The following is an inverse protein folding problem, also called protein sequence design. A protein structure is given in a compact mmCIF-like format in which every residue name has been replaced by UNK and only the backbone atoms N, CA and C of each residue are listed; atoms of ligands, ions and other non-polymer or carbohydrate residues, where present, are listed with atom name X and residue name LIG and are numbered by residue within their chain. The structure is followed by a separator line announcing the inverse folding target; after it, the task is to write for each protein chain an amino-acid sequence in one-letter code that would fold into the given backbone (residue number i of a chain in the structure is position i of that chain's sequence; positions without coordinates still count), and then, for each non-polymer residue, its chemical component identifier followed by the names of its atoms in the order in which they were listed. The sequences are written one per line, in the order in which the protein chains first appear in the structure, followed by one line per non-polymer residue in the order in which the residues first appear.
data_IF_902410611180
#
_entry.id   IF_902410611180
#
_cell.length_a   1.000
_cell.length_b   1.000
_cell.length_c   1.000
_cell.angle_alpha   90.00
_cell.angle_beta   90.00
_cell.angle_gamma   90.00
#
_symmetry.space_group_name_H-M   'P 1'
#
loop_
_entity.id
_entity.type
_entity.pdbx_description
1 polymer ?
#
# COMPACT_ATOMS: atom_id res chain seq x y z
N UNK A 1 9.07 16.90 -7.24
CA UNK A 1 7.85 15.84 -6.50
C UNK A 1 8.85 14.61 -6.33
N UNK A 2 8.56 13.55 -5.06
CA UNK A 2 9.20 12.47 -5.07
C UNK A 2 8.00 11.39 -4.51
N UNK A 3 7.91 10.27 -5.20
CA UNK A 3 7.42 9.32 -5.18
C UNK A 3 7.31 8.15 -4.35
N UNK A 4 7.12 7.48 -3.70
CA UNK A 4 7.05 6.17 -2.98
C UNK A 4 5.78 5.38 -3.28
N UNK A 5 6.76 4.08 -2.83
CA UNK A 5 6.26 2.73 -2.90
C UNK A 5 5.75 2.47 -1.35
N UNK A 6 4.35 1.96 -1.34
CA UNK A 6 3.36 1.54 -0.07
C UNK A 6 3.82 -0.05 -0.31
N UNK A 7 4.90 -0.39 0.57
CA UNK A 7 3.68 -2.24 0.90
C UNK A 7 3.24 -2.36 2.25
N UNK A 8 2.26 -3.68 1.62
CA UNK A 8 1.10 -3.89 3.14
C UNK A 8 1.09 -5.34 2.62
N UNK A 9 0.63 -5.98 3.44
CA UNK A 9 0.38 -7.43 3.58
C UNK A 9 -1.02 -7.58 4.03
N UNK A 10 -2.04 -8.33 3.48
CA UNK A 10 -3.09 -9.01 3.96
C UNK A 10 -3.33 -10.15 3.90
N UNK A 11 -4.77 -10.43 4.87
CA UNK A 11 -5.05 -11.98 5.01
C UNK A 11 -5.49 -12.48 3.93
N UNK A 12 -6.37 -11.74 2.80
CA UNK A 12 -7.13 -12.94 2.23
C UNK A 12 -7.31 -11.75 1.09
N UNK A 13 -7.84 -12.71 -0.07
CA UNK A 13 -8.04 -11.76 -1.74
C UNK A 13 -9.42 -10.88 -1.59
N UNK A 14 -10.28 -10.89 -0.88
CA UNK A 14 -11.36 -9.94 -0.46
C UNK A 14 -10.58 -8.60 0.05
N UNK A 15 -10.15 -9.00 1.29
CA UNK A 15 -9.50 -7.49 2.01
C UNK A 15 -8.50 -6.86 1.43
N UNK A 16 -7.63 -7.90 -0.02
CA UNK A 16 -6.88 -7.13 -0.79
C UNK A 16 -7.51 -6.37 -1.88
N UNK A 17 -8.65 -7.05 -2.44
CA UNK A 17 -9.42 -6.24 -3.10
C UNK A 17 -9.84 -4.84 -2.76
N UNK A 18 -10.65 -4.85 -1.17
CA UNK A 18 -11.39 -4.09 -0.44
C UNK A 18 -10.06 -2.85 -0.77
N UNK A 19 -8.97 -3.11 -0.16
CA UNK A 19 -8.02 -1.94 0.26
C UNK A 19 -8.12 -1.30 -0.59
N UNK A 20 -7.30 -2.24 -1.68
CA UNK A 20 -6.89 -1.46 -3.18
C UNK A 20 -7.31 -0.68 -3.74
N UNK A 21 -9.36 -1.38 -4.50
CA UNK A 21 -10.01 -0.54 -4.63
C UNK A 21 -9.92 0.94 -3.82
N UNK A 22 -10.38 0.63 -2.56
CA UNK A 22 -10.62 1.65 -2.02
C UNK A 22 -9.72 2.72 -2.22
N UNK A 23 -8.34 2.93 -1.74
CA UNK A 23 -7.03 3.99 -2.05
C UNK A 23 -7.29 3.90 -3.22
N UNK A 24 -7.13 3.48 -4.46
CA UNK A 24 -7.28 3.86 -5.75
C UNK A 24 -8.34 4.89 -5.98
N UNK A 25 -9.48 4.30 -5.70
CA UNK A 25 -10.77 5.43 -5.82
C UNK A 25 -10.91 6.82 -5.23
N UNK A 26 -9.92 6.73 -3.91
CA UNK A 26 -9.76 7.93 -3.09
C UNK A 26 -8.72 8.74 -3.70
N UNK A 27 -7.82 8.31 -4.61
CA UNK A 27 -6.69 8.64 -4.82
C UNK A 27 -5.34 9.06 -4.18
N UNK A 28 -5.44 8.20 -3.07
CA UNK A 28 -4.67 8.04 -2.17
C UNK A 28 -3.42 7.94 -2.78
N UNK A 29 -3.20 6.34 -4.22
CA UNK A 29 -2.36 6.08 -4.26
C UNK A 29 -3.20 5.83 -6.23
N UNK A 30 -1.64 5.86 -6.86
CA UNK A 30 -2.53 6.01 -8.14
C UNK A 30 -2.64 4.32 -9.06
N UNK A 31 -1.91 3.71 -7.95
CA UNK A 31 -2.20 2.49 -8.48
C UNK A 31 -1.98 1.17 -7.80
N UNK A 32 -2.31 -0.19 -7.78
CA UNK A 32 -2.00 -1.30 -6.71
C UNK A 32 -1.48 -2.08 -7.15
N UNK A 33 -0.76 -3.29 -7.09
CA UNK A 33 -0.42 -4.71 -7.92
C UNK A 33 -0.50 -5.24 -6.83
N UNK A 34 -1.84 -6.57 -7.08
CA UNK A 34 -2.04 -7.51 -5.78
C UNK A 34 -1.19 -8.45 -6.35
N UNK A 35 -0.01 -9.10 -5.57
CA UNK A 35 0.32 -10.67 -5.73
C UNK A 35 0.10 -11.34 -4.58
N UNK A 36 -0.25 -12.52 -5.02
CA UNK A 36 -0.76 -13.62 -4.97
C UNK A 36 0.28 -14.40 -3.87
N UNK A 37 -0.51 -15.12 -2.38
CA UNK A 37 0.58 -16.94 -2.05
C UNK A 37 1.91 -16.08 -1.72
N UNK A 38 1.84 -15.06 -1.01
CA UNK A 38 3.29 -14.68 -0.14
C UNK A 38 3.51 -15.82 1.01
N UNK A 39 4.38 -16.60 1.28
CA UNK A 39 4.04 -17.10 2.45
C UNK A 39 5.29 -16.44 3.48
N UNK A 40 4.45 -15.90 4.83
CA UNK A 40 5.09 -15.18 5.77
C UNK A 40 5.49 -16.07 7.05
N UNK A 41 6.77 -15.48 7.35
CA UNK A 41 7.22 -15.99 8.71
C UNK A 41 7.51 -14.98 9.68
N UNK A 42 6.66 -15.25 10.77
CA UNK A 42 6.62 -13.78 11.61
C UNK A 42 6.95 -14.22 13.00
N UNK A 43 7.26 -13.21 14.13
CA UNK A 43 6.83 -13.62 15.63
C UNK A 43 6.00 -12.94 15.61
N UNK A 44 5.05 -13.71 16.46
CA UNK A 44 3.78 -12.94 17.73
C UNK A 44 3.48 -13.79 18.27
N UNK A 45 3.24 -13.04 19.14
CA UNK A 45 3.15 -13.51 20.99
C UNK A 45 4.12 -14.58 21.39
N UNK A 46 5.42 -14.37 21.17
CA UNK A 46 6.21 -14.79 21.65
C UNK A 46 6.57 -16.05 21.19
N UNK A 47 6.08 -16.74 19.71
CA UNK A 47 6.22 -17.91 18.78
C UNK A 47 6.56 -17.28 17.19
N UNK A 48 7.20 -18.27 17.15
CA UNK A 48 6.92 -18.19 14.82
C UNK A 48 6.22 -18.49 14.46
N UNK A 49 5.13 -17.32 13.83
CA UNK A 49 3.93 -18.06 12.79
C UNK A 49 4.27 -17.73 11.65
N UNK A 50 3.67 -19.13 10.61
CA UNK A 50 3.98 -18.79 9.14
C UNK A 50 1.86 -18.60 9.28
N UNK A 51 2.17 -17.93 8.22
CA UNK A 51 1.18 -17.58 6.94
C UNK A 51 0.71 -17.07 5.44
N UNK A 52 -0.09 -17.68 5.05
CA UNK A 52 -0.19 -17.34 3.48
C UNK A 52 -1.03 -15.82 3.26
N UNK A 53 -0.22 -15.27 3.09
CA UNK A 53 -0.83 -13.90 2.35
C UNK A 53 -0.94 -12.88 1.15
N UNK A 54 -1.79 -11.55 0.95
CA UNK A 54 -1.97 -11.08 0.08
C UNK A 54 -0.59 -9.84 0.21
N UNK A 55 -0.09 -10.00 -1.23
CA UNK A 55 0.64 -8.82 -1.30
C UNK A 55 0.55 -7.68 -1.89
N UNK A 56 0.45 -6.20 -1.53
CA UNK A 56 -0.21 -5.30 -1.89
C UNK A 56 0.79 -3.92 -2.15
N UNK A 57 1.30 -4.34 -3.38
CA UNK A 57 2.54 -2.58 -3.90
C UNK A 57 1.86 -1.64 -4.40
N UNK A 58 1.65 -0.37 -3.83
CA UNK A 58 1.15 0.93 -4.19
C UNK A 58 1.95 1.40 -4.36
N UNK A 59 1.72 2.64 -5.33
CA UNK A 59 2.74 4.04 -5.83
C UNK A 59 2.26 5.35 -5.40
N UNK A 60 2.43 6.22 -4.89
CA UNK A 60 2.00 7.46 -4.98
C UNK A 60 3.16 8.22 -4.80
N UNK A 61 2.43 9.77 -4.76
CA UNK A 61 3.47 10.86 -4.50
C UNK A 61 3.75 10.66 -2.50
N UNK A 62 5.09 10.83 -2.69
CA UNK A 62 5.82 10.87 -0.99
C UNK A 62 4.83 11.70 -0.34
N UNK A 63 4.60 12.64 -0.40
CA UNK A 63 3.81 13.86 0.15
C UNK A 63 2.13 13.33 1.08
N UNK A 64 1.49 12.27 -0.17
CA UNK A 64 0.67 11.24 0.25
C UNK A 64 0.81 9.91 0.86
N UNK A 65 1.97 9.71 1.76
CA UNK A 65 2.28 8.66 1.70
C UNK A 65 1.28 8.26 3.30
N UNK A 66 1.49 9.15 4.29
CA UNK A 66 0.97 9.08 5.43
C UNK A 66 -0.62 9.09 5.51
N UNK A 67 -1.09 9.85 4.62
CA UNK A 67 -2.66 9.88 4.92
C UNK A 67 -2.72 8.64 3.84
N UNK A 68 -2.34 7.64 2.96
CA UNK A 68 -2.53 6.33 2.77
C UNK A 68 -2.44 5.11 3.65
N UNK A 69 -1.32 5.57 4.63
CA UNK A 69 -1.33 4.81 5.42
C UNK A 69 -2.01 4.39 6.41
N UNK A 70 -2.57 5.87 6.80
CA UNK A 70 -4.23 6.11 7.26
C UNK A 70 -5.23 5.15 7.55
N UNK A 71 -5.04 5.42 6.43
CA UNK A 71 -6.61 4.94 5.79
C UNK A 71 -6.30 3.74 5.45
N UNK A 72 -5.42 3.12 5.25
CA UNK A 72 -5.17 1.49 4.86
C UNK A 72 -5.46 0.97 6.21
N UNK A 73 -4.78 1.84 7.64
CA UNK A 73 -4.66 1.11 8.87
C UNK A 73 -6.40 1.16 9.22
N UNK A 74 -7.00 1.95 8.53
CA UNK A 74 -8.47 1.80 9.15
C UNK A 74 -9.39 1.26 9.01
N UNK A 75 -9.14 0.29 7.50
CA UNK A 75 -9.68 -0.76 6.49
C UNK A 75 -9.10 -2.11 6.75
N UNK A 76 -8.06 -2.30 7.56
CA UNK A 76 -7.40 -3.34 7.56
C UNK A 76 -7.75 -4.42 9.19
N UNK A 77 -8.09 -5.41 9.10
CA UNK A 77 -8.31 -6.07 9.69
C UNK A 77 -7.73 -6.79 10.75
N UNK A 78 -6.10 -6.48 10.62
CA UNK A 78 -4.75 -6.65 11.44
C UNK A 78 -4.95 -5.84 12.58
N UNK A 79 -4.71 -6.20 13.92
CA UNK A 79 -4.45 -5.46 15.19
C UNK A 79 -3.08 -4.56 14.81
N UNK A 80 -2.31 -5.34 14.34
CA UNK A 80 -0.71 -4.75 13.78
C UNK A 80 -0.40 -5.09 12.46
N UNK A 81 -0.77 -4.38 11.47
CA UNK A 81 -0.90 -4.53 10.20
C UNK A 81 0.76 -4.17 9.86
N UNK A 82 0.87 -4.71 8.39
CA UNK A 82 2.64 -4.53 8.04
C UNK A 82 2.32 -3.57 7.29
N UNK A 83 2.53 -2.30 7.15
CA UNK A 83 2.26 -1.21 5.92
C UNK A 83 4.05 -0.62 6.20
N UNK A 84 4.65 -0.75 5.46
CA UNK A 84 5.94 0.32 5.09
C UNK A 84 6.00 1.30 3.97
N UNK A 85 6.57 1.92 3.77
CA UNK A 85 7.10 2.72 2.12
C UNK A 85 8.74 2.90 2.58
N UNK A 86 8.72 3.62 0.95
CA UNK A 86 10.30 3.58 0.90
C UNK A 86 10.02 4.39 -0.79
N UNK A 87 11.19 5.63 -1.14
CA UNK A 87 10.80 6.59 -1.98
C UNK A 87 11.22 5.64 -3.61
N UNK A 88 10.79 5.76 -4.47
CA UNK A 88 11.25 5.51 -5.82
C UNK A 88 12.52 6.16 -6.11
N UNK A 89 13.65 6.03 -6.00
CA UNK A 89 14.85 6.95 -6.14
C UNK A 89 15.11 7.36 -8.21
N UNK A 90 14.30 5.96 -8.48
CA UNK A 90 14.67 5.75 -10.22
C UNK A 90 13.06 5.23 -11.24
N UNK A 91 13.04 5.84 -12.03
CA UNK A 91 11.93 5.07 -12.79
C UNK A 91 12.09 5.92 -13.91
N UNK A 92 10.64 5.41 -14.72
CA UNK A 92 10.34 5.61 -15.70
C UNK A 92 9.85 6.96 -15.48
N UNK A 93 10.46 8.33 -16.37
CA UNK A 93 10.15 9.86 -16.14
C UNK A 93 8.13 10.23 -15.87
N UNK A 94 8.04 9.31 -17.63
CA UNK A 94 6.63 10.01 -17.84
C UNK A 94 5.41 8.88 -16.89
N UNK A 95 5.99 8.13 -16.74
CA UNK A 95 5.19 7.07 -15.25
C UNK A 95 5.22 7.71 -13.79
N UNK A 96 6.48 8.40 -13.50
CA UNK A 96 6.89 9.14 -12.32
C UNK A 96 5.80 10.02 -12.09
N UNK A 97 5.43 10.43 -13.29
CA UNK A 97 4.99 12.22 -13.43
C UNK A 97 2.96 12.04 -13.54
N UNK A 98 3.02 10.68 -14.45
CA UNK A 98 1.42 9.47 -14.04
C UNK A 98 1.25 9.52 -12.63
N UNK A 99 1.89 9.04 -11.75
CA UNK A 99 1.92 8.55 -10.45
C UNK A 99 1.26 10.68 -9.59
N UNK A 100 1.93 11.24 -9.63
CA UNK A 100 2.08 12.63 -9.26
C UNK A 100 0.50 13.35 -10.17
N UNK A 101 0.11 12.90 -11.10
CA UNK A 101 -0.97 13.71 -11.76
C UNK A 101 -2.73 12.75 -10.78
N UNK A 102 -2.60 11.24 -10.97
CA UNK A 102 -3.39 10.83 -10.28
C UNK A 102 -3.68 10.59 -8.95
N UNK A 103 -2.37 11.33 -7.91
CA UNK A 103 -3.01 11.10 -6.73
C UNK A 103 -3.02 13.00 -6.22
N UNK A 104 -3.31 14.19 -7.23
CA UNK A 104 -3.44 15.28 -6.92
C UNK A 104 -4.88 15.13 -6.67
N UNK A 105 -5.32 16.53 -5.53
CA UNK A 105 -6.24 16.62 -5.15
C UNK A 105 -6.97 15.81 -4.38
N UNK A 106 -6.13 14.81 -3.48
CA UNK A 106 -6.48 14.22 -2.38
C UNK A 106 -6.76 15.10 -1.22
N UNK A 107 -7.14 14.24 -0.20
CA UNK A 107 -8.05 15.09 0.74
C UNK A 107 -6.82 15.43 1.88
N UNK A 108 -5.30 15.81 1.40
CA UNK A 108 -4.35 16.45 1.91
C UNK A 108 -4.31 18.10 1.63
N UNK A 109 -5.39 18.57 0.65
CA UNK A 109 -5.42 19.50 0.48
C UNK A 109 -5.28 20.40 1.83
#
# INVERSE_FOLDING_TARGET
MTTSIIYVTVGDQKEADLIASKIVEERLVSSVNIVDSVRSYYWWSSAVQQKEEFLLIAKTRTAVVDAAIERIRDIHSYKCPCIVSWPIEKGNKDYLEWIGRETEGTGIR
#
